data_IF_083289597245
#
_entry.id   IF_083289597245
#
_cell.length_a   1.000
_cell.length_b   1.000
_cell.length_c   1.000
_cell.angle_alpha   90.00
_cell.angle_beta   90.00
_cell.angle_gamma   90.00
#
_symmetry.space_group_name_H-M   'P 1'
#
loop_
_entity.id
_entity.type
_entity.pdbx_description
1 polymer ?
#
# COMPACT_ATOMS: atom_id res chain seq x y z
N UNK A 1 -0.89 14.84 9.37
CA UNK A 1 -2.33 14.26 7.48
C UNK A 1 -2.10 15.47 7.34
N UNK A 2 -1.65 15.25 5.50
CA UNK A 2 -1.63 16.10 4.72
C UNK A 2 -0.25 16.16 3.78
N UNK A 3 0.08 14.87 3.61
CA UNK A 3 1.21 14.59 2.51
C UNK A 3 0.38 13.78 1.44
N UNK A 4 0.50 14.11 0.10
CA UNK A 4 0.66 13.47 -0.87
C UNK A 4 0.95 11.71 -1.13
N UNK A 5 0.28 10.68 -0.97
CA UNK A 5 1.02 9.95 -1.23
C UNK A 5 0.28 9.39 -2.52
N UNK A 6 1.13 8.83 -3.14
CA UNK A 6 1.10 8.00 -4.39
C UNK A 6 0.48 6.68 -4.35
N UNK A 7 -0.52 6.77 -5.21
CA UNK A 7 -1.49 5.50 -5.26
C UNK A 7 -0.85 4.35 -6.54
N UNK A 8 -0.22 3.43 -6.10
CA UNK A 8 -0.06 2.39 -7.34
C UNK A 8 -0.79 1.15 -7.84
N UNK A 9 -1.78 1.63 -8.92
CA UNK A 9 -2.92 1.05 -8.82
C UNK A 9 -3.26 -0.29 -10.47
N UNK A 10 -3.60 -1.49 -9.76
CA UNK A 10 -3.41 -2.52 -10.90
C UNK A 10 -4.69 -2.51 -11.18
N UNK A 11 -5.14 -2.86 -12.73
CA UNK A 11 -6.63 -2.69 -13.04
C UNK A 11 -6.93 -4.67 -13.88
N UNK A 12 -7.59 -5.25 -13.75
CA UNK A 12 -8.24 -6.52 -14.51
C UNK A 12 -7.55 -5.83 -16.01
N UNK A 13 -7.70 -6.84 -16.81
CA UNK A 13 -7.40 -6.42 -18.51
C UNK A 13 -8.32 -6.38 -19.19
N UNK A 14 -9.65 -6.78 -18.48
CA UNK A 14 -10.76 -6.65 -19.01
C UNK A 14 -12.04 -5.18 -18.45
N UNK A 15 -10.85 -4.30 -17.74
CA UNK A 15 -11.83 -3.39 -16.37
C UNK A 15 -12.59 -2.38 -17.44
N UNK A 16 -11.49 -2.08 -19.17
CA UNK A 16 -12.62 -0.98 -19.35
C UNK A 16 -13.56 -1.14 -20.67
N UNK A 17 -13.79 -2.67 -20.83
CA UNK A 17 -14.37 -3.23 -21.51
C UNK A 17 -15.58 -3.65 -20.75
N UNK A 18 -15.78 -4.02 -20.15
CA UNK A 18 -16.94 -4.33 -19.20
C UNK A 18 -17.43 -3.23 -18.10
N UNK A 19 -18.35 -3.35 -17.23
CA UNK A 19 -19.26 -2.72 -16.15
C UNK A 19 -19.40 -3.94 -15.06
N UNK A 20 -17.88 -4.98 -15.31
CA UNK A 20 -18.28 -5.93 -13.92
C UNK A 20 -17.83 -5.01 -12.83
N UNK A 21 -18.14 -5.39 -11.58
CA UNK A 21 -17.94 -5.18 -10.45
C UNK A 21 -16.60 -6.17 -9.53
N UNK A 22 -15.57 -5.22 -9.95
CA UNK A 22 -14.38 -6.38 -9.34
C UNK A 22 -14.11 -5.92 -7.57
N UNK A 23 -13.81 -6.80 -6.86
CA UNK A 23 -12.86 -6.87 -5.13
C UNK A 23 -12.36 -5.68 -5.62
N UNK A 24 -11.92 -4.71 -4.38
CA UNK A 24 -10.78 -4.18 -4.21
C UNK A 24 -9.76 -4.39 -3.14
N UNK A 25 -8.97 -4.72 -3.08
CA UNK A 25 -7.63 -5.18 -2.18
C UNK A 25 -6.66 -3.92 -2.37
N UNK A 26 -6.53 -3.43 -0.97
CA UNK A 26 -6.07 -2.43 -0.26
C UNK A 26 -4.43 -3.07 0.13
N UNK A 27 -3.43 -2.17 -0.09
CA UNK A 27 -2.18 -2.54 0.22
C UNK A 27 -1.31 -1.19 1.01
N UNK A 28 -0.52 -1.68 2.02
CA UNK A 28 0.61 -0.48 2.55
C UNK A 28 1.82 -0.87 1.71
N UNK A 29 2.48 -0.30 1.55
CA UNK A 29 3.85 0.37 0.76
C UNK A 29 4.02 -0.24 -0.97
N UNK A 30 2.92 0.26 -1.24
CA UNK A 30 2.35 -0.47 -3.09
C UNK A 30 3.84 -0.07 -3.83
N UNK A 31 4.62 0.65 -3.34
CA UNK A 31 5.85 0.60 -4.31
C UNK A 31 6.71 -0.81 -4.18
N UNK A 32 6.24 -1.63 -3.46
CA UNK A 32 7.44 -3.11 -3.29
C UNK A 32 6.21 -3.92 -4.22
N UNK A 33 5.03 -3.81 -4.36
CA UNK A 33 3.98 -5.04 -5.26
C UNK A 33 4.23 -5.14 -6.91
N UNK A 34 4.77 -4.33 -7.25
CA UNK A 34 4.70 -4.96 -8.95
C UNK A 34 5.91 -5.27 -9.07
N UNK A 35 7.05 -4.05 -9.00
CA UNK A 35 8.59 -3.70 -10.22
C UNK A 35 9.41 -4.10 -9.29
N UNK A 36 10.39 -4.97 -9.34
CA UNK A 36 11.77 -5.30 -8.73
C UNK A 36 12.32 -3.75 -8.87
N UNK A 37 12.03 -3.14 -9.55
CA UNK A 37 12.89 -1.58 -10.00
C UNK A 37 12.01 -0.28 -9.01
N UNK A 38 11.05 -0.77 -8.87
CA UNK A 38 10.52 0.21 -7.57
C UNK A 38 10.64 0.01 -6.05
N UNK A 39 10.62 -1.50 -5.83
CA UNK A 39 11.01 -1.72 -4.65
C UNK A 39 12.07 -1.22 -3.66
N UNK A 40 11.82 -1.10 -2.50
CA UNK A 40 13.33 -0.48 -1.87
C UNK A 40 14.22 -0.86 -1.58
N UNK A 41 13.93 -3.02 -1.65
CA UNK A 41 15.34 -3.33 -1.61
C UNK A 41 15.56 -3.83 -3.13
N UNK A 42 15.16 -3.47 -4.00
CA UNK A 42 15.37 -4.13 -5.43
C UNK A 42 14.52 -5.97 -5.90
N UNK A 43 13.77 -5.78 -4.71
CA UNK A 43 12.80 -7.13 -4.53
C UNK A 43 11.52 -6.73 -4.71
N UNK A 44 10.39 -6.71 -5.54
CA UNK A 44 9.23 -6.65 -5.41
C UNK A 44 8.44 -8.06 -5.04
N UNK A 45 6.85 -7.56 -4.25
CA UNK A 45 6.53 -9.13 -3.65
C UNK A 45 6.48 -10.10 -4.84
N UNK A 46 6.52 -9.47 -5.92
CA UNK A 46 6.03 -10.69 -7.22
C UNK A 46 4.42 -10.40 -7.34
N UNK A 47 3.59 -9.22 -7.20
CA UNK A 47 2.16 -9.32 -7.59
C UNK A 47 1.82 -9.39 -8.78
N UNK A 48 2.34 -8.51 -9.76
CA UNK A 48 2.30 -8.56 -10.96
C UNK A 48 2.00 -10.32 -11.98
N UNK A 49 3.62 -11.11 -11.24
CA UNK A 49 3.48 -12.30 -11.80
C UNK A 49 2.70 -13.33 -11.25
N UNK A 50 2.04 -13.09 -9.85
CA UNK A 50 0.86 -13.67 -9.33
C UNK A 50 -0.57 -13.34 -9.98
N UNK A 51 -0.98 -12.15 -10.16
CA UNK A 51 -2.10 -11.62 -10.76
C UNK A 51 -2.15 -12.08 -12.48
N UNK A 52 -1.07 -12.40 -12.85
CA UNK A 52 -0.99 -12.67 -14.28
C UNK A 52 -1.46 -14.44 -14.59
N UNK A 53 -1.49 -15.12 -13.63
CA UNK A 53 -1.92 -17.04 -13.37
C UNK A 53 -3.47 -16.98 -12.38
N UNK A 54 -3.50 -16.07 -12.04
CA UNK A 54 -4.73 -15.49 -10.76
C UNK A 54 -6.03 -15.64 -11.92
N UNK A 55 -6.98 -16.62 -11.81
CA UNK A 55 -7.98 -16.54 -12.49
C UNK A 55 -9.22 -15.92 -12.00
N UNK A 56 -9.07 -15.33 -11.09
CA UNK A 56 -10.13 -13.89 -10.38
C UNK A 56 -9.97 -12.53 -10.27
N UNK A 57 -10.40 -11.35 -11.20
CA UNK A 57 -10.32 -10.31 -11.64
C UNK A 57 -10.49 -9.66 -10.59
N UNK A 58 -9.88 -8.65 -9.46
CA UNK A 58 -9.15 -7.88 -8.51
C UNK A 58 -8.75 -6.40 -9.09
N UNK A 59 -9.14 -5.65 -8.45
CA UNK A 59 -8.37 -3.76 -8.36
C UNK A 59 -7.39 -4.03 -7.24
N UNK A 60 -6.26 -3.91 -7.33
CA UNK A 60 -4.79 -3.51 -6.50
C UNK A 60 -4.81 -2.18 -6.40
N UNK A 61 -5.01 -1.63 -4.64
CA UNK A 61 -4.74 -0.09 -4.57
C UNK A 61 -3.57 -0.07 -3.79
N UNK A 62 -2.23 -0.21 -4.15
CA UNK A 62 -0.88 0.11 -3.20
C UNK A 62 -0.96 1.71 -2.58
N UNK A 63 -1.07 1.93 -1.25
CA UNK A 63 -0.73 3.19 -0.99
C UNK A 63 1.01 3.33 -0.53
N UNK A 64 1.93 3.83 -1.30
CA UNK A 64 3.28 4.17 -0.98
C UNK A 64 3.27 4.76 0.48
N UNK A 65 4.18 4.22 1.13
CA UNK A 65 4.50 4.94 2.22
C UNK A 65 5.40 5.89 2.21
N UNK A 66 5.69 7.14 3.28
CA UNK A 66 6.31 8.14 3.53
C UNK A 66 7.66 7.35 3.38
N UNK A 67 9.14 8.13 2.24
CA UNK A 67 10.59 7.93 2.67
C UNK A 67 11.14 9.14 3.26
N UNK A 68 10.12 9.62 4.28
CA UNK A 68 11.28 10.40 4.98
C UNK A 68 11.39 10.44 6.59
N UNK A 69 12.39 9.66 6.92
CA UNK A 69 12.85 9.20 7.96
C UNK A 69 12.09 8.17 8.54
N UNK A 70 11.88 8.66 9.96
CA UNK A 70 11.02 7.11 10.69
C UNK A 70 9.16 7.66 10.01
N UNK A 71 9.10 8.09 9.08
CA UNK A 71 7.31 8.47 9.34
C UNK A 71 6.63 7.08 8.67
N UNK A 72 7.05 6.35 7.49
CA UNK A 72 6.59 4.75 7.68
C UNK A 72 6.23 4.05 8.61
N UNK A 73 7.32 3.81 9.94
CA UNK A 73 7.13 3.60 10.78
C UNK A 73 5.81 4.15 11.60
N UNK A 74 6.12 5.17 11.74
CA UNK A 74 4.95 6.62 12.41
C UNK A 74 3.66 6.26 11.56
N UNK A 75 3.34 6.11 10.65
CA UNK A 75 2.21 5.87 9.64
C UNK A 75 1.49 4.61 10.15
N UNK A 76 2.62 3.53 10.10
CA UNK A 76 1.92 1.83 10.34
C UNK A 76 1.65 1.86 11.72
N UNK A 77 2.75 2.39 12.65
CA UNK A 77 2.37 2.00 14.16
C UNK A 77 0.79 2.42 14.84
N UNK A 78 -0.17 1.34 15.24
CA UNK A 78 -1.51 1.96 15.62
C UNK A 78 -1.59 2.65 17.34
N UNK A 79 0.10 2.69 17.69
CA UNK A 79 -0.15 3.40 19.25
C UNK A 79 0.69 4.00 19.22
N UNK A 80 1.18 4.80 19.94
CA UNK A 80 2.37 5.42 20.52
C UNK A 80 3.13 4.31 20.98
N UNK A 81 4.38 4.36 20.49
CA UNK A 81 5.45 3.06 21.05
C UNK A 81 6.85 4.03 21.66
N UNK A 82 7.35 3.44 23.23
CA UNK A 82 8.32 3.84 23.36
C UNK A 82 9.42 2.40 23.66
N UNK A 83 10.16 2.44 23.03
CA UNK A 83 11.17 1.27 23.26
C UNK A 83 12.66 1.74 22.84
N UNK A 84 13.72 0.53 23.84
CA UNK A 84 15.21 0.75 23.31
C UNK A 84 15.19 0.72 21.85
N UNK A 85 14.60 -0.15 20.97
CA UNK A 85 14.90 -0.39 19.71
C UNK A 85 14.47 0.68 18.56
N UNK A 86 13.27 1.10 18.61
CA UNK A 86 13.21 2.02 17.54
C UNK A 86 12.75 3.54 18.27
N UNK A 87 13.01 3.81 19.59
CA UNK A 87 13.00 5.45 20.21
C UNK A 87 11.33 5.34 20.82
N UNK A 88 11.09 6.54 20.48
CA UNK A 88 9.83 7.35 20.83
C UNK A 88 9.01 7.67 19.69
N UNK A 89 7.98 6.54 19.28
CA UNK A 89 7.23 6.61 17.86
C UNK A 89 5.72 7.23 18.53
N UNK A 90 5.33 8.07 17.82
CA UNK A 90 4.05 8.85 18.28
C UNK A 90 2.95 8.44 16.88
N UNK A 91 2.77 6.97 17.19
CA UNK A 91 1.88 6.40 16.21
C UNK A 91 0.68 6.94 15.52
N UNK A 92 0.61 7.01 14.07
CA UNK A 92 -0.89 7.79 13.14
C UNK A 92 -1.65 6.41 12.62
N UNK A 93 -1.00 5.48 12.50
CA UNK A 93 -1.51 3.87 12.14
C UNK A 93 -3.41 3.61 12.22
N UNK A 94 -3.71 4.25 13.27
CA UNK A 94 -5.58 4.41 13.24
C UNK A 94 -5.93 5.13 12.47
N UNK A 95 -5.23 6.33 12.37
CA UNK A 95 -5.27 7.62 11.00
C UNK A 95 -5.52 6.90 9.54
N UNK A 96 -4.22 6.20 9.51
CA UNK A 96 -3.79 5.94 8.30
C UNK A 96 -4.33 5.09 7.81
N UNK A 97 -5.18 3.83 8.42
CA UNK A 97 -6.10 3.03 8.17
C UNK A 97 -7.60 3.34 8.08
N UNK A 98 -8.47 4.28 8.71
CA UNK A 98 -9.30 5.56 8.70
C UNK A 98 -9.44 6.23 7.59
N UNK A 99 -7.88 6.86 6.77
CA UNK A 99 -7.95 7.49 5.80
C UNK A 99 -8.10 6.58 4.27
N UNK A 100 -7.18 4.99 4.45
CA UNK A 100 -7.62 4.04 3.61
C UNK A 100 -8.83 3.54 3.60
N UNK A 101 -9.52 3.47 4.60
CA UNK A 101 -10.69 2.67 4.17
C UNK A 101 -11.97 4.06 4.01
N UNK A 102 -11.70 5.60 4.04
CA UNK A 102 -12.52 6.06 3.72
C UNK A 102 -12.58 7.05 2.90
N UNK A 103 -11.22 7.47 2.48
CA UNK A 103 -11.01 7.92 1.60
C UNK A 103 -10.20 7.51 0.05
N UNK A 104 -10.26 6.32 0.31
CA UNK A 104 -9.44 5.43 -1.23
C UNK A 104 -10.52 4.51 -1.43
#
# INVERSE_FOLDING_TARGET
AGANRRLHICLPDNYYETQERYPVMYFFDGHNLFSDAEATYGKSWGLSAFLSRWNRPMIIVGMECSHEGNERLVEYCPYNYRGKFWGDIHGTGKATLEHMAREL
#
